data_IF_100155802819
#
_entry.id   IF_100155802819
#
_cell.length_a   1.000
_cell.length_b   1.000
_cell.length_c   1.000
_cell.angle_alpha   90.00
_cell.angle_beta   90.00
_cell.angle_gamma   90.00
#
_symmetry.space_group_name_H-M   'P 1'
#
loop_
_entity.id
_entity.type
_entity.pdbx_description
1 polymer ?
#
# COMPACT_ATOMS: atom_id res chain seq x y z
N UNK A 1 -21.85 52.22 3.67
CA UNK A 1 -20.69 51.32 3.54
C UNK A 1 -21.24 49.96 4.53
N UNK A 2 -21.98 48.96 4.44
CA UNK A 2 -22.72 48.23 5.01
C UNK A 2 -22.95 46.69 4.26
N UNK A 3 -23.04 46.64 3.03
CA UNK A 3 -23.05 45.72 2.11
C UNK A 3 -22.41 45.16 1.45
N UNK A 4 -20.75 45.36 1.46
CA UNK A 4 -19.48 44.80 0.94
C UNK A 4 -19.16 44.11 2.26
N UNK A 5 -19.00 44.39 3.53
CA UNK A 5 -19.05 43.31 4.60
C UNK A 5 -19.59 41.98 4.70
N UNK A 6 -20.80 42.26 4.14
CA UNK A 6 -21.99 40.99 3.69
C UNK A 6 -21.05 39.90 3.14
N UNK A 7 -20.51 40.61 1.87
CA UNK A 7 -20.17 39.96 0.87
C UNK A 7 -18.74 38.99 1.30
N UNK A 8 -17.82 39.33 2.03
CA UNK A 8 -16.64 38.67 2.13
C UNK A 8 -16.66 37.58 3.49
N UNK A 9 -17.98 37.34 3.77
CA UNK A 9 -17.93 36.06 4.62
C UNK A 9 -18.51 34.61 3.93
N UNK A 10 -18.36 35.26 2.62
CA UNK A 10 -18.77 34.12 1.40
C UNK A 10 -17.31 33.18 1.20
N UNK A 11 -16.44 34.21 1.10
CA UNK A 11 -15.31 33.48 0.72
C UNK A 11 -14.70 32.90 1.93
N UNK A 12 -14.95 32.51 3.38
CA UNK A 12 -14.11 32.27 3.95
C UNK A 12 -14.05 30.67 4.20
N UNK A 13 -12.95 30.21 3.68
CA UNK A 13 -12.87 28.81 3.69
C UNK A 13 -13.18 28.27 5.04
N UNK A 14 -14.07 27.70 4.59
CA UNK A 14 -14.50 26.83 6.05
C UNK A 14 -13.36 25.46 5.83
N UNK A 15 -12.64 25.34 6.96
CA UNK A 15 -11.61 24.61 7.24
C UNK A 15 -12.59 22.99 7.14
N UNK A 16 -12.49 22.16 7.09
CA UNK A 16 -13.52 20.94 6.57
C UNK A 16 -13.43 20.43 8.19
N UNK A 17 -14.18 20.22 8.81
CA UNK A 17 -14.43 19.46 10.15
C UNK A 17 -13.99 18.14 9.85
N UNK A 18 -13.02 17.80 10.77
CA UNK A 18 -12.29 16.37 11.25
C UNK A 18 -13.79 15.09 10.88
N UNK A 19 -13.94 14.39 10.17
CA UNK A 19 -14.58 13.27 9.73
C UNK A 19 -14.00 12.31 10.58
N UNK A 20 -14.58 12.00 11.61
CA UNK A 20 -14.47 10.20 12.69
C UNK A 20 -14.10 9.53 11.58
N UNK A 21 -12.61 9.12 12.05
CA UNK A 21 -12.12 7.89 11.18
C UNK A 21 -13.01 6.70 11.97
N UNK A 22 -13.81 5.83 10.77
CA UNK A 22 -14.10 4.60 11.41
C UNK A 22 -13.15 3.43 10.93
N UNK A 23 -12.22 2.72 12.07
CA UNK A 23 -11.72 1.68 11.86
C UNK A 23 -12.08 0.44 11.94
N UNK A 24 -12.56 -0.06 11.06
CA UNK A 24 -12.86 -1.82 10.90
C UNK A 24 -11.73 -2.55 11.00
N UNK A 25 -11.61 -3.00 12.35
CA UNK A 25 -11.07 -4.29 12.19
C UNK A 25 -12.10 -5.53 11.88
N UNK A 26 -11.04 -6.38 10.99
CA UNK A 26 -11.47 -7.77 10.81
C UNK A 26 -11.06 -8.43 11.85
N UNK A 27 -11.66 -9.32 12.11
CA UNK A 27 -12.13 -10.46 12.77
C UNK A 27 -11.16 -11.58 12.44
N UNK A 28 -10.26 -12.11 13.80
CA UNK A 28 -9.37 -12.71 12.99
C UNK A 28 -9.76 -14.60 13.06
N UNK A 29 -10.73 -14.90 13.19
CA UNK A 29 -10.87 -16.31 12.82
C UNK A 29 -10.87 -16.66 11.59
N UNK A 30 -10.29 -16.03 10.59
CA UNK A 30 -10.31 -16.76 9.36
C UNK A 30 -9.74 -18.12 9.32
N UNK A 31 -10.32 -18.84 9.33
CA UNK A 31 -8.99 -20.49 9.23
C UNK A 31 -8.34 -20.48 8.25
N UNK A 32 -8.71 -19.84 7.55
CA UNK A 32 -8.08 -20.07 5.78
C UNK A 32 -6.94 -19.02 5.72
N UNK A 33 -6.90 -17.88 6.15
CA UNK A 33 -5.56 -16.70 5.98
C UNK A 33 -4.55 -17.56 7.01
N UNK A 34 -3.37 -17.96 5.62
CA UNK A 34 -1.90 -18.07 6.50
C UNK A 34 -1.74 -16.81 6.16
N UNK A 35 -1.08 -16.18 7.35
CA UNK A 35 -0.56 -15.09 7.90
C UNK A 35 1.29 -15.19 7.68
N UNK A 36 1.78 -14.40 7.59
CA UNK A 36 3.33 -14.82 6.82
C UNK A 36 3.86 -13.20 7.23
N UNK A 37 5.18 -13.37 8.24
CA UNK A 37 5.70 -12.71 9.42
C UNK A 37 6.79 -11.95 8.18
N UNK A 38 6.87 -12.54 7.18
CA UNK A 38 7.65 -12.13 5.85
C UNK A 38 7.48 -12.19 4.41
N UNK A 39 8.10 -11.31 3.75
CA UNK A 39 7.88 -12.10 2.20
C UNK A 39 8.26 -13.20 2.03
N UNK A 40 9.88 -13.75 2.40
CA UNK A 40 10.52 -14.58 2.33
C UNK A 40 9.71 -15.99 2.84
N UNK A 41 9.10 -15.92 3.55
CA UNK A 41 8.13 -16.80 4.44
C UNK A 41 6.88 -17.18 2.90
N UNK A 42 6.22 -16.02 3.01
CA UNK A 42 5.59 -16.45 1.50
C UNK A 42 6.03 -17.30 0.54
N UNK A 43 7.21 -16.94 -0.08
CA UNK A 43 8.04 -17.22 -0.82
C UNK A 43 8.34 -18.16 -0.51
N UNK A 44 8.59 -18.67 0.21
CA UNK A 44 9.21 -20.52 0.56
C UNK A 44 7.70 -21.50 0.40
N UNK A 45 6.70 -20.80 0.69
CA UNK A 45 5.45 -21.66 0.17
C UNK A 45 5.26 -21.87 -0.92
N UNK A 46 5.32 -20.83 -1.85
CA UNK A 46 5.07 -20.93 -3.26
C UNK A 46 6.04 -21.80 -4.09
N UNK A 47 7.25 -22.01 -2.98
CA UNK A 47 8.12 -23.33 -3.89
C UNK A 47 7.86 -24.54 -3.72
N UNK A 48 6.60 -24.53 -2.74
CA UNK A 48 6.06 -26.12 -2.68
C UNK A 48 5.22 -26.09 -3.30
N UNK A 49 4.28 -25.29 -4.18
CA UNK A 49 2.96 -24.92 -5.23
C UNK A 49 3.49 -25.75 -6.70
N UNK A 50 2.75 -27.03 -6.72
CA UNK A 50 3.24 -27.30 -7.93
C UNK A 50 2.63 -26.13 -9.32
N UNK A 51 1.94 -25.20 -8.73
CA UNK A 51 1.07 -24.72 -10.14
C UNK A 51 1.99 -23.34 -10.24
N UNK A 52 2.88 -23.21 -9.44
CA UNK A 52 4.23 -22.12 -9.45
C UNK A 52 5.09 -22.17 -10.35
N UNK A 53 5.68 -21.87 -11.32
CA UNK A 53 6.68 -22.43 -11.93
C UNK A 53 8.00 -21.77 -11.21
N UNK A 54 9.06 -22.77 -11.41
CA UNK A 54 10.20 -22.12 -10.74
C UNK A 54 11.11 -21.04 -10.88
N UNK A 55 11.28 -20.52 -12.51
CA UNK A 55 11.27 -19.48 -12.80
C UNK A 55 10.85 -18.56 -12.24
N UNK A 56 9.22 -18.47 -12.12
CA UNK A 56 8.70 -17.36 -11.69
C UNK A 56 9.38 -16.88 -10.70
N UNK A 57 9.55 -18.00 -9.86
CA UNK A 57 10.14 -17.81 -7.95
C UNK A 57 11.48 -16.98 -7.70
N UNK A 58 12.12 -17.58 -9.16
CA UNK A 58 13.62 -17.05 -9.03
C UNK A 58 13.75 -15.70 -9.28
N UNK A 59 12.83 -15.30 -10.59
CA UNK A 59 12.56 -13.43 -10.80
C UNK A 59 12.21 -13.18 -9.37
N UNK A 60 11.27 -13.95 -8.87
CA UNK A 60 10.88 -13.35 -7.06
C UNK A 60 11.60 -13.19 -6.31
N UNK A 61 12.68 -14.31 -5.82
CA UNK A 61 13.67 -13.68 -4.93
C UNK A 61 14.89 -12.70 -5.69
N UNK A 62 15.18 -12.31 -7.10
CA UNK A 62 15.94 -11.80 -7.30
C UNK A 62 15.63 -10.20 -6.94
N UNK A 63 14.07 -10.23 -7.26
CA UNK A 63 13.23 -8.45 -7.11
C UNK A 63 13.64 -8.32 -5.88
N UNK A 64 13.37 -9.12 -4.93
CA UNK A 64 12.82 -9.11 -2.91
C UNK A 64 14.68 -8.78 -2.97
N UNK A 65 15.95 -9.17 -3.17
CA UNK A 65 16.49 -8.91 -3.05
C UNK A 65 17.39 -7.74 -3.61
N UNK A 66 17.35 -7.28 -4.54
CA UNK A 66 17.03 -5.94 -5.14
C UNK A 66 16.43 -4.71 -4.59
N UNK A 67 15.20 -5.09 -4.23
CA UNK A 67 14.39 -4.14 -2.69
C UNK A 67 15.33 -4.00 -1.62
N UNK A 68 16.24 -4.90 -1.35
CA UNK A 68 16.39 -4.90 -0.14
C UNK A 68 17.67 -4.28 -0.44
N UNK A 69 18.57 -4.33 -1.08
CA UNK A 69 19.32 -3.26 -1.69
C UNK A 69 19.72 -2.41 -2.09
N UNK A 70 18.26 -1.89 -2.38
CA UNK A 70 17.92 -0.25 -2.86
C UNK A 70 17.60 0.53 -1.96
N UNK A 71 18.32 1.11 -1.35
CA UNK A 71 17.67 2.91 -0.47
C UNK A 71 16.56 3.25 -1.05
N UNK A 72 16.08 3.36 -1.91
CA UNK A 72 15.26 4.22 -3.15
C UNK A 72 15.24 3.44 -4.74
N UNK A 73 13.79 3.44 -4.41
CA UNK A 73 13.39 3.13 -6.16
C UNK A 73 12.74 4.12 -6.78
N UNK A 74 12.84 4.86 -7.72
CA UNK A 74 11.74 5.52 -8.39
C UNK A 74 11.19 4.93 -9.84
N UNK A 75 9.53 4.45 -9.46
CA UNK A 75 8.65 4.29 -10.27
C UNK A 75 7.92 4.77 -11.01
N UNK A 76 7.94 5.20 -11.98
CA UNK A 76 6.71 5.89 -13.20
C UNK A 76 6.48 5.43 -14.48
N UNK A 77 5.04 5.23 -14.39
CA UNK A 77 3.98 4.62 -15.63
C UNK A 77 4.03 2.76 -15.33
N UNK A 78 4.40 2.48 -14.24
CA UNK A 78 4.20 0.95 -13.82
C UNK A 78 5.96 0.65 -14.22
N UNK A 79 6.73 0.97 -14.20
CA UNK A 79 8.29 0.70 -14.45
C UNK A 79 9.69 1.62 -13.53
N UNK A 80 10.62 0.83 -13.32
CA UNK A 80 11.89 0.68 -12.10
C UNK A 80 12.49 1.72 -13.36
N UNK A 81 13.08 3.17 -12.95
CA UNK A 81 13.45 4.08 -13.59
C UNK A 81 15.07 3.77 -13.02
N UNK A 82 15.42 3.67 -13.82
CA UNK A 82 17.33 3.70 -13.23
C UNK A 82 18.04 4.70 -12.76
#
# INVERSE_FOLDING_TARGET
MRTIKKLTNLFKKMKPKPAPLLIIKKDVDDVNIKEYKSIEEAIADLENDPNVSAIKIEKLRVSLKNLKNKTSVKITNGEIVK
#
